data_IF_042453876901
#
_entry.id   IF_042453876901
#
_cell.length_a   1.000
_cell.length_b   1.000
_cell.length_c   1.000
_cell.angle_alpha   90.00
_cell.angle_beta   90.00
_cell.angle_gamma   90.00
#
_symmetry.space_group_name_H-M   'P 1'
#
loop_
_entity.id
_entity.type
_entity.pdbx_description
1 polymer ?
#
# COMPACT_ATOMS: atom_id res chain seq x y z
N UNK A 1 0.85 15.98 12.66
CA UNK A 1 1.43 14.50 13.13
C UNK A 1 0.17 14.12 12.32
N UNK A 2 -1.18 14.13 12.59
CA UNK A 2 -1.97 13.15 11.99
C UNK A 2 -2.19 13.38 10.37
N UNK A 3 -1.57 14.47 9.84
CA UNK A 3 -1.93 15.45 8.15
C UNK A 3 -0.71 14.49 7.48
N UNK A 4 0.94 14.82 8.50
CA UNK A 4 1.90 14.34 6.98
C UNK A 4 1.71 12.59 7.54
N UNK A 5 0.80 12.06 8.16
CA UNK A 5 1.11 10.57 8.53
C UNK A 5 -0.19 9.84 6.91
N UNK A 6 -1.23 10.62 6.55
CA UNK A 6 -1.74 10.28 5.38
C UNK A 6 -1.50 10.41 4.16
N UNK A 7 -0.68 11.66 4.23
CA UNK A 7 -0.47 11.99 3.07
C UNK A 7 0.91 10.77 2.90
N UNK A 8 1.68 10.55 3.53
CA UNK A 8 2.88 9.72 3.56
C UNK A 8 1.79 8.09 3.30
N UNK A 9 1.10 7.86 3.91
CA UNK A 9 0.27 6.32 3.53
C UNK A 9 -0.31 6.35 2.06
N UNK A 10 -0.99 7.57 1.74
CA UNK A 10 -1.18 7.42 0.67
C UNK A 10 -0.19 7.82 -0.63
N UNK A 11 0.99 8.46 -0.49
CA UNK A 11 2.11 8.08 -1.08
C UNK A 11 2.98 6.85 -1.92
N UNK A 12 2.70 5.97 -0.35
CA UNK A 12 3.14 4.48 -0.42
C UNK A 12 1.88 3.62 -1.37
N UNK A 13 0.40 3.92 -1.30
CA UNK A 13 -0.36 3.90 -2.12
C UNK A 13 -0.42 3.75 -3.22
N UNK A 14 0.26 5.19 -3.69
CA UNK A 14 0.04 5.92 -5.00
C UNK A 14 1.26 5.28 -5.87
N UNK A 15 2.25 4.75 -5.06
CA UNK A 15 3.64 4.78 -5.75
C UNK A 15 3.34 3.21 -5.51
N UNK A 16 2.24 2.19 -4.91
CA UNK A 16 2.33 0.87 -5.48
C UNK A 16 1.55 0.86 -6.46
N UNK A 17 0.75 1.95 -6.57
CA UNK A 17 -0.62 1.93 -7.65
C UNK A 17 0.12 2.41 -8.82
N UNK A 18 1.26 2.95 -9.06
CA UNK A 18 1.87 3.62 -10.52
C UNK A 18 2.76 2.38 -11.43
N UNK A 19 2.93 1.60 -10.43
CA UNK A 19 3.25 -0.08 -10.82
C UNK A 19 1.95 -0.45 -11.35
N UNK A 20 0.93 -0.03 -11.40
CA UNK A 20 -0.35 -0.92 -12.45
C UNK A 20 0.34 -0.51 -13.76
N UNK A 21 0.09 -1.41 -15.10
CA UNK A 21 0.23 -0.99 -16.09
C UNK A 21 -1.32 0.21 -16.56
N UNK A 22 -0.71 0.81 -17.05
CA UNK A 22 -2.21 1.98 -17.83
C UNK A 22 -3.20 0.73 -18.44
N UNK A 23 -3.76 1.12 -19.02
CA UNK A 23 -5.13 0.84 -19.52
C UNK A 23 -3.90 0.94 -21.14
N UNK A 24 -3.76 0.08 -21.68
CA UNK A 24 -3.41 -0.02 -23.11
C UNK A 24 -4.28 1.07 -24.12
N UNK A 25 -5.44 1.39 -23.90
CA UNK A 25 -6.09 2.17 -24.78
C UNK A 25 -7.62 2.67 -23.61
N UNK A 26 -6.80 4.20 -23.80
CA UNK A 26 -8.33 4.74 -23.05
C UNK A 26 -9.55 4.77 -23.68
N UNK A 27 -10.68 4.05 -23.71
CA UNK A 27 -11.90 3.90 -24.56
C UNK A 27 -12.69 5.70 -24.22
N UNK A 28 -13.22 5.44 -25.05
CA UNK A 28 -14.84 6.68 -25.28
C UNK A 28 -15.80 6.27 -24.53
N UNK A 29 -16.71 7.23 -24.14
CA UNK A 29 -17.87 6.64 -23.24
C UNK A 29 -18.53 5.48 -24.13
N UNK A 30 -18.50 6.04 -25.53
CA UNK A 30 -19.92 5.21 -26.66
C UNK A 30 -19.02 3.54 -26.30
N UNK A 31 -17.69 3.65 -26.63
CA UNK A 31 -16.59 2.33 -26.59
C UNK A 31 -16.97 1.67 -25.25
N UNK A 32 -16.79 2.30 -24.04
CA UNK A 32 -17.43 1.72 -23.04
C UNK A 32 -18.16 0.73 -22.96
N UNK A 33 -19.48 1.59 -23.20
CA UNK A 33 -21.10 0.76 -23.53
C UNK A 33 -21.15 -0.23 -24.54
N UNK A 34 -20.15 -0.21 -25.77
CA UNK A 34 -20.05 -1.33 -26.19
C UNK A 34 -19.21 -2.11 -25.25
N UNK A 35 -18.81 -1.81 -24.86
CA UNK A 35 -17.62 -2.93 -24.17
C UNK A 35 -18.56 -3.84 -22.72
N UNK A 36 -19.56 -3.07 -22.34
CA UNK A 36 -20.77 -3.59 -21.41
C UNK A 36 -21.24 -4.43 -21.70
N UNK A 37 -21.79 -3.79 -22.89
CA UNK A 37 -22.75 -5.00 -23.85
C UNK A 37 -21.52 -6.31 -23.70
N UNK A 38 -20.66 -6.17 -24.50
CA UNK A 38 -20.30 -7.57 -24.59
C UNK A 38 -19.05 -8.40 -23.43
N UNK A 39 -19.35 -7.39 -22.38
CA UNK A 39 -19.06 -8.00 -21.34
C UNK A 39 -20.38 -9.07 -20.56
N UNK A 40 -21.52 -8.14 -20.63
CA UNK A 40 -22.70 -8.44 -19.86
C UNK A 40 -23.02 -9.65 -20.15
N UNK A 41 -23.09 -10.50 -21.99
CA UNK A 41 -23.25 -11.11 -23.15
C UNK A 41 -22.08 -12.64 -22.46
N UNK A 42 -20.79 -12.06 -22.36
CA UNK A 42 -19.67 -13.43 -21.89
C UNK A 42 -18.90 -12.43 -20.83
N UNK A 43 -19.64 -12.58 -19.52
CA UNK A 43 -18.86 -12.56 -18.05
C UNK A 43 -18.03 -13.28 -18.01
N UNK A 44 -17.18 -14.26 -18.93
CA UNK A 44 -16.36 -14.89 -18.66
C UNK A 44 -15.25 -15.02 -19.66
N UNK A 45 -15.54 -13.89 -20.67
CA UNK A 45 -14.26 -13.05 -21.17
C UNK A 45 -13.63 -12.26 -20.44
N UNK A 46 -12.39 -13.04 -19.81
CA UNK A 46 -11.62 -12.55 -18.67
C UNK A 46 -11.15 -10.79 -19.63
N UNK A 47 -10.42 -11.09 -20.85
CA UNK A 47 -9.95 -10.30 -21.90
C UNK A 47 -10.94 -8.80 -22.10
N UNK A 48 -11.75 -9.01 -22.11
CA UNK A 48 -12.87 -7.60 -22.12
C UNK A 48 -13.11 -7.34 -20.73
N UNK A 49 -13.53 -8.00 -19.80
CA UNK A 49 -14.01 -7.79 -18.62
C UNK A 49 -12.62 -6.89 -18.41
N UNK A 50 -11.38 -7.40 -18.23
CA UNK A 50 -10.25 -6.71 -17.54
C UNK A 50 -10.14 -5.03 -18.13
N UNK A 51 -10.09 -5.17 -19.67
CA UNK A 51 -10.27 -4.23 -20.09
C UNK A 51 -11.08 -2.55 -19.68
N UNK A 52 -12.67 -3.40 -19.63
CA UNK A 52 -13.50 -2.35 -18.92
C UNK A 52 -13.09 -2.24 -17.82
N UNK A 53 -13.04 -2.96 -16.62
CA UNK A 53 -12.65 -2.56 -15.44
C UNK A 53 -11.67 -1.67 -15.23
N UNK A 54 -10.26 -1.80 -16.21
CA UNK A 54 -9.31 -0.94 -16.22
C UNK A 54 -9.49 1.09 -16.72
N UNK A 55 -11.05 0.64 -17.92
CA UNK A 55 -11.13 1.81 -18.20
C UNK A 55 -12.31 2.62 -16.98
N UNK A 56 -13.05 2.21 -16.16
CA UNK A 56 -13.60 2.16 -15.23
C UNK A 56 -13.03 2.65 -14.14
N UNK A 57 -11.64 1.91 -13.90
CA UNK A 57 -10.50 2.52 -12.92
C UNK A 57 -10.14 3.72 -13.34
N UNK A 58 -9.55 3.74 -14.48
CA UNK A 58 -9.19 5.01 -15.21
C UNK A 58 -10.19 6.15 -14.87
N UNK A 59 -11.52 6.21 -15.23
CA UNK A 59 -12.59 7.24 -15.30
C UNK A 59 -12.40 7.36 -13.17
N UNK A 60 -12.37 6.52 -12.80
CA UNK A 60 -12.85 6.89 -11.44
C UNK A 60 -11.21 7.72 -10.50
N UNK A 61 -10.24 7.15 -11.29
CA UNK A 61 -8.85 7.84 -10.70
C UNK A 61 -8.76 9.63 -11.62
N UNK A 62 -9.19 8.93 -12.84
CA UNK A 62 -9.20 10.29 -13.61
C UNK A 62 -10.17 11.49 -13.25
N UNK A 63 -11.39 11.50 -12.38
CA UNK A 63 -12.05 12.30 -11.39
C UNK A 63 -11.58 12.70 -10.53
N UNK A 64 -10.45 11.98 -9.26
CA UNK A 64 -10.21 12.46 -8.69
C UNK A 64 -8.29 13.22 -9.18
N UNK A 65 -7.99 12.93 -10.17
CA UNK A 65 -7.02 14.12 -10.34
C UNK A 65 -7.11 15.06 -11.34
N UNK A 66 -8.34 14.97 -11.70
CA UNK A 66 -9.01 16.34 -12.53
C UNK A 66 -9.75 17.01 -11.02
N UNK A 67 -10.04 16.22 -9.98
CA UNK A 67 -9.94 17.08 -9.00
C UNK A 67 -8.87 17.43 -8.03
N UNK A 68 -7.87 17.97 -8.97
CA UNK A 68 -6.78 18.91 -8.88
C UNK A 68 -7.79 20.02 -8.59
N UNK A 69 -8.44 20.08 -7.54
CA UNK A 69 -9.79 20.72 -7.36
C UNK A 69 -9.59 22.11 -6.94
N UNK A 70 -8.55 22.61 -7.71
CA UNK A 70 -8.25 24.03 -7.90
C UNK A 70 -8.75 24.86 -9.19
N UNK A 71 -8.76 23.81 -9.96
CA UNK A 71 -9.44 24.27 -11.55
C UNK A 71 -10.83 24.32 -11.98
N UNK A 72 -11.95 23.73 -10.60
CA UNK A 72 -12.83 23.06 -11.51
C UNK A 72 -14.19 24.39 -10.49
N UNK A 73 -13.42 24.29 -9.51
CA UNK A 73 -14.79 24.86 -8.65
C UNK A 73 -15.89 24.87 -8.05
N UNK A 74 -15.70 23.19 -8.02
CA UNK A 74 -17.19 22.45 -7.51
C UNK A 74 -15.52 21.33 -6.74
N UNK A 75 -15.63 21.02 -5.46
CA UNK A 75 -15.09 20.44 -4.75
C UNK A 75 -16.03 19.12 -4.66
N UNK A 76 -17.03 18.96 -5.81
CA UNK A 76 -17.06 17.13 -5.86
C UNK A 76 -16.82 17.11 -7.30
N UNK A 77 -16.11 15.71 -6.95
CA UNK A 77 -15.53 15.67 -8.79
C UNK A 77 -16.60 14.59 -9.49
N UNK A 78 -17.37 13.92 -8.67
CA UNK A 78 -18.52 13.38 -9.31
C UNK A 78 -20.06 14.60 -10.08
N UNK A 79 -19.79 14.86 -9.08
CA UNK A 79 -20.37 16.33 -10.13
C UNK A 79 -20.07 16.78 -11.21
N UNK A 80 -18.47 17.02 -11.14
CA UNK A 80 -17.88 17.16 -12.87
C UNK A 80 -18.00 16.24 -13.57
N UNK A 81 -18.36 14.93 -13.09
CA UNK A 81 -18.26 14.04 -14.18
C UNK A 81 -19.66 13.74 -14.37
N UNK A 82 -20.84 14.14 -13.87
CA UNK A 82 -22.05 14.10 -14.08
C UNK A 82 -22.63 12.65 -14.11
N UNK A 83 -23.59 12.37 -14.94
CA UNK A 83 -24.68 11.64 -14.70
C UNK A 83 -23.57 9.84 -15.18
N UNK A 84 -22.43 10.11 -15.80
CA UNK A 84 -21.46 8.71 -16.12
C UNK A 84 -20.82 8.17 -14.89
N UNK A 85 -20.67 9.17 -14.07
CA UNK A 85 -20.33 8.69 -12.83
C UNK A 85 -21.16 7.71 -11.68
N UNK A 86 -22.38 8.11 -12.21
CA UNK A 86 -23.35 7.29 -11.21
C UNK A 86 -23.90 5.57 -12.16
N UNK A 87 -23.54 5.95 -13.77
CA UNK A 87 -23.50 4.90 -14.87
C UNK A 87 -22.69 3.92 -14.42
N UNK A 88 -21.23 4.30 -14.21
CA UNK A 88 -20.23 3.35 -13.60
C UNK A 88 -20.49 2.59 -12.49
N UNK A 89 -21.03 3.41 -11.36
CA UNK A 89 -21.18 3.01 -10.02
C UNK A 89 -22.07 1.78 -10.51
N UNK A 90 -23.37 2.42 -10.82
CA UNK A 90 -24.43 1.50 -11.07
C UNK A 90 -24.29 0.09 -11.75
N UNK A 91 -23.27 0.43 -12.88
CA UNK A 91 -22.73 -1.30 -13.37
C UNK A 91 -22.07 -2.25 -12.42
N UNK A 92 -21.05 -1.28 -11.87
CA UNK A 92 -20.23 -1.79 -10.99
C UNK A 92 -20.76 -3.00 -10.31
N UNK A 93 -21.70 -2.18 -9.36
CA UNK A 93 -22.77 -2.81 -8.45
C UNK A 93 -23.59 -3.85 -8.94
N UNK A 94 -24.08 -4.36 -10.23
CA UNK A 94 -24.47 -5.08 -10.90
C UNK A 94 -23.63 -6.63 -11.35
N UNK A 95 -22.10 -5.75 -11.85
CA UNK A 95 -21.43 -6.53 -12.11
C UNK A 95 -21.18 -8.00 -11.88
N UNK A 96 -21.25 -9.32 -12.64
CA UNK A 96 -21.12 -10.45 -12.12
C UNK A 96 -19.47 -11.17 -12.55
N UNK A 97 -18.87 -10.17 -13.40
CA UNK A 97 -17.37 -10.24 -13.66
C UNK A 97 -16.16 -9.94 -12.86
N UNK A 98 -15.04 -10.98 -12.19
CA UNK A 98 -14.43 -10.60 -11.33
C UNK A 98 -13.48 -9.46 -11.63
N UNK A 99 -12.70 -9.50 -13.12
CA UNK A 99 -11.99 -8.50 -13.53
C UNK A 99 -12.58 -7.93 -13.11
N UNK A 100 -13.73 -6.92 -13.73
CA UNK A 100 -15.11 -5.72 -13.44
C UNK A 100 -14.68 -5.40 -12.53
N UNK A 101 -15.15 -6.16 -11.25
CA UNK A 101 -15.15 -5.90 -9.84
C UNK A 101 -13.95 -5.58 -9.30
N UNK A 102 -12.71 -6.31 -9.74
CA UNK A 102 -11.74 -6.54 -8.95
C UNK A 102 -10.90 -4.75 -9.36
N UNK A 103 -10.63 -4.47 -10.57
CA UNK A 103 -9.77 -3.25 -10.78
C UNK A 103 -10.78 -1.95 -10.53
N UNK A 104 -11.76 -2.28 -10.79
CA UNK A 104 -13.00 -0.75 -10.23
C UNK A 104 -13.05 -0.49 -8.61
N UNK A 105 -12.80 -1.83 -8.05
CA UNK A 105 -12.71 -2.07 -6.40
C UNK A 105 -11.73 -1.14 -6.10
N UNK A 106 -10.72 -1.86 -6.43
CA UNK A 106 -9.26 -1.47 -6.19
C UNK A 106 -9.24 0.51 -6.52
N UNK A 107 -9.61 0.60 -7.69
CA UNK A 107 -9.73 2.17 -8.02
C UNK A 107 -10.76 3.15 -7.07
N UNK A 108 -11.92 2.47 -6.79
CA UNK A 108 -12.82 3.08 -5.77
C UNK A 108 -12.38 3.25 -4.32
N UNK A 109 -11.87 2.72 -3.69
CA UNK A 109 -10.08 2.59 -2.61
C UNK A 109 -9.47 3.41 -2.67
N UNK A 110 -8.93 3.46 -3.80
CA UNK A 110 -8.11 4.46 -3.87
C UNK A 110 -8.04 5.73 -4.00
N UNK A 111 -9.56 5.68 -5.07
CA UNK A 111 -10.13 7.62 -4.97
C UNK A 111 -10.47 7.88 -3.56
N UNK A 112 -10.99 7.29 -2.37
CA UNK A 112 -11.76 7.21 -1.17
C UNK A 112 -10.54 7.47 -0.44
N UNK A 113 -9.07 7.19 -0.51
CA UNK A 113 -8.15 7.22 0.00
C UNK A 113 -7.51 8.34 -0.20
N UNK A 114 -7.38 9.26 -1.45
CA UNK A 114 -6.36 10.01 -2.34
C UNK A 114 -7.68 11.20 -2.03
N UNK A 115 -8.81 11.04 -2.09
CA UNK A 115 -9.54 12.45 -1.76
C UNK A 115 -9.38 13.10 -0.22
N UNK A 116 -9.63 11.55 1.13
CA UNK A 116 -9.00 11.87 2.18
C UNK A 116 -7.77 12.40 2.47
N UNK A 117 -6.83 12.27 1.96
CA UNK A 117 -5.45 12.66 2.05
C UNK A 117 -5.38 14.55 1.44
N UNK A 118 -6.31 14.56 0.76
CA UNK A 118 -6.53 15.78 0.18
C UNK A 118 -6.94 16.69 1.01
N UNK A 119 -8.18 16.25 0.97
CA UNK A 119 -9.01 17.00 2.48
C UNK A 119 -8.53 17.28 3.57
N UNK A 120 -7.09 16.22 4.15
CA UNK A 120 -6.58 16.71 5.20
C UNK A 120 -5.46 17.72 4.94
N UNK A 121 -4.92 17.32 3.61
CA UNK A 121 -3.96 18.70 3.39
C UNK A 121 -4.04 19.99 3.18
N UNK A 122 -5.67 19.76 2.27
CA UNK A 122 -5.99 21.57 2.21
C UNK A 122 -7.40 21.15 2.96
N UNK A 123 -7.64 21.84 4.21
CA UNK A 123 -8.52 21.94 4.74
C UNK A 123 -9.51 23.01 4.45
N UNK A 124 -11.14 22.33 3.74
CA UNK A 124 -11.56 22.96 3.30
C UNK A 124 -13.32 22.81 3.89
N UNK A 125 -14.16 23.92 3.50
CA UNK A 125 -15.62 23.83 4.47
C UNK A 125 -16.31 22.17 3.63
N UNK A 126 -16.41 22.09 2.73
CA UNK A 126 -17.27 21.26 2.31
C UNK A 126 -16.49 20.15 2.45
N UNK A 127 -16.41 19.01 2.95
CA UNK A 127 -15.99 17.58 2.99
C UNK A 127 -16.90 16.62 1.89
N UNK A 128 -16.00 16.11 1.19
CA UNK A 128 -16.45 14.91 -0.01
C UNK A 128 -16.71 13.71 1.52
N UNK A 129 -17.91 12.90 1.01
CA UNK A 129 -18.19 11.63 1.67
C UNK A 129 -17.59 10.67 0.95
N UNK A 130 -16.74 10.17 1.14
CA UNK A 130 -16.38 9.25 0.66
C UNK A 130 -16.46 7.38 1.11
N UNK A 131 -17.62 7.17 1.60
CA UNK A 131 -17.94 6.08 2.25
C UNK A 131 -19.08 4.98 1.44
N UNK A 132 -19.26 5.79 0.65
CA UNK A 132 -20.05 4.99 -0.14
C UNK A 132 -19.00 4.27 -1.54
N UNK A 133 -17.98 5.00 -1.90
CA UNK A 133 -16.77 4.66 -2.98
C UNK A 133 -16.19 3.59 -2.06
N UNK A 134 -15.61 3.85 -1.11
CA UNK A 134 -14.69 2.84 0.29
C UNK A 134 -15.94 1.53 0.11
N UNK A 135 -17.21 2.08 0.68
CA UNK A 135 -17.94 0.39 0.78
C UNK A 135 -18.08 -0.72 -0.97
N UNK A 136 -18.60 0.10 -1.76
CA UNK A 136 -18.47 -0.55 -3.04
C UNK A 136 -17.57 -0.89 -3.60
N UNK A 137 -15.61 -0.29 -3.06
CA UNK A 137 -14.99 -0.93 -3.38
C UNK A 137 -14.41 -2.09 -2.42
N UNK A 138 -14.82 -2.31 -1.02
CA UNK A 138 -14.32 -3.38 -0.74
C UNK A 138 -15.15 -4.47 -1.42
N UNK A 139 -16.35 -4.40 -1.16
CA UNK A 139 -17.40 -5.41 -1.70
C UNK A 139 -17.18 -5.99 -3.03
N UNK A 140 -16.86 -5.15 -4.11
CA UNK A 140 -16.52 -5.34 -4.94
C UNK A 140 -15.59 -6.17 -5.52
N UNK A 141 -14.01 -6.40 -4.39
CA UNK A 141 -13.03 -7.06 -4.60
C UNK A 141 -13.44 -8.50 -3.26
N UNK A 142 -14.09 -8.20 -2.63
CA UNK A 142 -14.47 -9.43 -2.00
C UNK A 142 -14.79 -10.34 -2.70
N UNK A 143 -16.23 -9.67 -3.53
CA UNK A 143 -16.95 -10.20 -4.67
C UNK A 143 -16.17 -10.99 -5.68
N UNK A 144 -15.13 -10.00 -6.15
CA UNK A 144 -14.25 -11.05 -7.30
C UNK A 144 -12.99 -12.25 -6.47
N UNK A 145 -12.80 -12.24 -5.87
CA UNK A 145 -12.56 -13.15 -4.88
C UNK A 145 -13.34 -14.34 -4.97
N UNK A 146 -14.54 -13.88 -4.63
CA UNK A 146 -15.51 -15.12 -4.53
C UNK A 146 -16.26 -15.43 -5.96
N UNK A 147 -15.98 -15.13 -6.83
CA UNK A 147 -16.07 -15.27 -8.09
C UNK A 147 -15.21 -16.25 -8.61
N UNK A 148 -13.89 -16.01 -8.19
CA UNK A 148 -12.50 -16.68 -9.23
C UNK A 148 -11.62 -16.64 -7.98
N UNK A 149 -11.73 -17.79 -6.77
CA UNK A 149 -11.41 -18.16 -5.70
C UNK A 149 -9.82 -18.12 -5.27
N UNK A 150 -9.74 -18.72 -6.80
CA UNK A 150 -7.77 -19.33 -7.51
C UNK A 150 -7.18 -18.08 -7.15
N UNK A 151 -7.95 -16.94 -8.12
CA UNK A 151 -7.27 -15.93 -8.67
C UNK A 151 -6.18 -14.67 -7.60
N UNK A 152 -4.69 -15.08 -8.06
CA UNK A 152 -3.95 -14.78 -7.05
C UNK A 152 -4.40 -12.94 -6.93
N UNK A 153 -3.98 -12.78 -8.34
CA UNK A 153 -3.99 -11.61 -8.68
C UNK A 153 -4.94 -10.36 -7.63
N UNK A 154 -6.55 -10.66 -7.52
CA UNK A 154 -7.36 -9.73 -6.33
C UNK A 154 -6.86 -10.18 -5.69
N UNK A 155 -6.50 -11.37 -4.67
CA UNK A 155 -5.82 -10.71 -3.11
C UNK A 155 -4.66 -9.95 -2.76
N UNK A 156 -3.79 -9.41 -4.36
CA UNK A 156 -2.48 -8.73 -4.13
C UNK A 156 -3.76 -7.34 -3.76
N UNK A 157 -4.67 -6.83 -4.32
CA UNK A 157 -5.27 -6.07 -4.19
C UNK A 157 -6.20 -5.55 -2.94
N UNK A 158 -6.37 -6.89 -2.64
CA UNK A 158 -7.42 -7.07 -1.13
C UNK A 158 -6.10 -6.88 0.09
N UNK A 159 -5.02 -7.72 0.35
CA UNK A 159 -3.97 -7.38 1.00
C UNK A 159 -3.91 -5.94 1.87
N UNK A 160 -3.46 -5.02 0.86
CA UNK A 160 -3.27 -3.51 1.38
C UNK A 160 -4.80 -3.00 2.02
N UNK A 161 -5.53 -2.73 1.22
CA UNK A 161 -6.87 -2.86 1.80
C UNK A 161 -7.24 -3.10 3.00
N UNK A 162 -6.77 -4.52 3.53
CA UNK A 162 -6.93 -5.09 5.10
C UNK A 162 -6.02 -4.47 6.27
N UNK A 163 -4.81 -4.32 5.72
CA UNK A 163 -4.17 -3.48 6.36
C UNK A 163 -4.23 -1.92 6.90
N UNK A 164 -4.39 -1.33 5.56
CA UNK A 164 -5.70 -0.41 6.17
C UNK A 164 -6.45 0.03 6.47
N UNK A 165 -7.35 -0.99 6.94
CA UNK A 165 -8.67 -0.65 7.53
C UNK A 165 -8.16 -1.43 8.77
N UNK A 166 -6.93 -2.12 8.95
CA UNK A 166 -6.43 -2.39 10.55
C UNK A 166 -5.83 -0.84 11.58
N UNK A 167 -5.61 -0.16 10.70
CA UNK A 167 -4.27 1.03 10.78
C UNK A 167 -5.51 2.40 10.64
N UNK A 168 -5.86 2.82 10.19
CA UNK A 168 -6.65 3.91 9.45
C UNK A 168 -8.33 4.04 9.30
N UNK A 169 -8.71 3.16 8.88
CA UNK A 169 -10.19 3.24 8.73
C UNK A 169 -10.95 3.51 9.51
N UNK A 170 -11.69 4.47 9.09
CA UNK A 170 -13.17 4.53 10.00
C UNK A 170 -14.38 3.65 9.84
N UNK A 171 -14.39 3.05 7.99
CA UNK A 171 -15.40 2.30 8.00
C UNK A 171 -14.93 0.99 7.95
N UNK A 172 -15.91 0.31 8.69
CA UNK A 172 -15.76 -1.35 8.64
C UNK A 172 -14.08 -1.32 9.11
N UNK A 173 -13.77 -0.78 10.41
CA UNK A 173 -12.76 -1.09 10.96
C UNK A 173 -12.16 -2.43 11.29
N UNK A 174 -11.07 -2.96 10.84
CA UNK A 174 -10.57 -4.31 11.63
C UNK A 174 -9.45 -3.92 12.64
N UNK A 175 -9.85 -4.89 13.35
CA UNK A 175 -8.43 -5.06 14.32
C UNK A 175 -7.21 -5.65 13.58
N UNK A 176 -5.90 -5.39 14.21
CA UNK A 176 -4.65 -6.20 13.52
C UNK A 176 -4.74 -7.56 13.37
N UNK A 177 -5.37 -8.20 14.68
CA UNK A 177 -5.40 -9.61 14.20
C UNK A 177 -6.87 -9.90 13.22
N UNK A 178 -7.95 -9.50 13.37
CA UNK A 178 -8.62 -9.64 12.01
C UNK A 178 -7.96 -9.75 10.38
N UNK A 179 -7.48 -8.53 10.65
CA UNK A 179 -6.76 -8.32 8.86
C UNK A 179 -5.60 -8.94 8.79
N UNK A 180 -4.32 -9.70 10.29
CA UNK A 180 -3.70 -10.70 9.71
C UNK A 180 -4.08 -12.24 9.69
N UNK A 181 -5.53 -12.37 10.37
CA UNK A 181 -6.01 -13.70 9.58
C UNK A 181 -6.42 -13.86 8.32
N UNK A 182 -6.99 -12.81 7.68
CA UNK A 182 -7.47 -12.41 6.34
C UNK A 182 -6.51 -12.29 5.66
N UNK A 183 -5.24 -12.21 5.65
CA UNK A 183 -4.14 -11.40 5.00
C UNK A 183 -3.16 -12.72 5.01
N UNK A 184 -3.50 -13.71 6.09
CA UNK A 184 -2.93 -14.88 6.26
C UNK A 184 -3.57 -16.13 5.27
N UNK A 185 -4.79 -16.06 5.08
CA UNK A 185 -5.30 -16.75 4.02
C UNK A 185 -5.24 -16.34 2.86
N UNK A 186 -4.84 -15.01 2.30
CA UNK A 186 -4.74 -14.85 0.94
C UNK A 186 -3.42 -15.29 0.90
N UNK A 187 -2.51 -15.29 1.83
CA UNK A 187 -1.15 -15.61 1.31
C UNK A 187 -0.84 -16.79 1.35
N UNK A 188 -2.08 -17.79 1.55
CA UNK A 188 -2.07 -18.87 1.19
C UNK A 188 -2.05 -19.30 -0.46
N UNK A 189 -2.95 -18.94 -0.94
CA UNK A 189 -3.43 -19.14 -2.14
C UNK A 189 -2.41 -18.25 -3.14
N UNK A 190 -1.47 -17.40 -2.92
CA UNK A 190 -0.63 -16.28 -3.40
C UNK A 190 0.60 -17.21 -4.03
N UNK A 191 1.18 -17.01 -5.03
CA UNK A 191 2.33 -17.85 -5.41
C UNK A 191 2.87 -17.04 -6.93
N UNK A 192 4.19 -17.48 -7.07
CA UNK A 192 5.63 -16.40 -8.10
C UNK A 192 5.44 -14.88 -7.60
N UNK A 193 5.28 -14.24 -8.37
CA UNK A 193 5.42 -12.52 -8.26
C UNK A 193 4.55 -11.89 -7.29
N UNK A 194 3.08 -12.69 -7.68
CA UNK A 194 1.36 -12.04 -6.22
C UNK A 194 2.45 -12.35 -4.61
N UNK A 195 2.98 -13.26 -4.98
CA UNK A 195 3.36 -13.82 -3.33
C UNK A 195 4.52 -12.79 -3.11
N UNK A 196 5.53 -13.19 -3.88
CA UNK A 196 7.03 -12.24 -3.50
C UNK A 196 6.75 -10.70 -3.12
N UNK A 197 5.41 -10.10 -3.79
CA UNK A 197 4.80 -8.60 -3.86
C UNK A 197 4.59 -8.51 -2.38
N UNK A 198 3.96 -9.59 -1.71
CA UNK A 198 3.04 -9.28 -0.54
C UNK A 198 3.96 -9.60 0.87
N UNK A 199 4.56 -10.33 0.45
CA UNK A 199 5.60 -11.39 1.76
C UNK A 199 6.44 -9.91 2.63
N UNK A 200 6.74 -8.91 2.32
CA UNK A 200 7.27 -7.91 3.11
C UNK A 200 5.30 -7.08 3.95
N UNK A 201 4.66 -7.09 3.51
CA UNK A 201 3.07 -6.43 4.24
C UNK A 201 2.28 -7.90 5.13
N UNK A 202 2.93 -9.15 4.63
CA UNK A 202 2.63 -10.17 5.43
C UNK A 202 3.32 -10.51 7.14
N UNK A 203 4.58 -10.17 6.47
CA UNK A 203 6.03 -9.95 7.76
C UNK A 203 5.39 -9.03 8.57
N UNK A 204 5.61 -7.78 8.25
CA UNK A 204 5.21 -6.41 9.22
C UNK A 204 4.19 -6.64 9.75
N UNK A 205 2.63 -7.47 9.21
CA UNK A 205 1.58 -7.60 9.60
C UNK A 205 1.74 -8.70 10.72
N UNK A 206 2.34 -9.59 10.69
CA UNK A 206 2.79 -11.00 11.77
C UNK A 206 3.55 -10.11 12.69
N UNK A 207 4.29 -9.51 12.68
CA UNK A 207 5.26 -8.75 13.66
C UNK A 207 4.21 -7.50 14.83
N UNK A 208 2.83 -7.07 13.53
CA UNK A 208 2.40 -6.22 14.71
C UNK A 208 1.28 -6.57 15.24
N UNK A 209 1.10 -8.07 15.59
CA UNK A 209 0.13 -9.17 15.78
C UNK A 209 1.02 -10.32 16.82
N UNK A 210 2.36 -9.97 17.15
CA UNK A 210 2.76 -11.11 17.42
C UNK A 210 3.29 -12.35 16.96
N UNK A 211 2.42 -12.83 15.74
CA UNK A 211 2.83 -14.19 15.13
C UNK A 211 4.33 -14.66 14.57
N UNK A 212 4.77 -14.39 15.66
CA UNK A 212 6.95 -14.15 15.24
C UNK A 212 7.43 -15.59 14.46
N UNK A 213 6.91 -16.53 14.46
CA UNK A 213 7.21 -17.70 13.62
C UNK A 213 6.95 -17.46 12.00
N UNK A 214 5.41 -16.74 12.06
CA UNK A 214 5.28 -16.76 10.74
C UNK A 214 5.69 -14.95 10.06
N UNK A 215 6.10 -14.37 10.93
CA UNK A 215 6.53 -12.88 10.19
C UNK A 215 8.07 -13.84 10.36
N UNK A 216 8.89 -14.25 10.65
CA UNK A 216 10.39 -15.09 10.41
C UNK A 216 9.89 -15.83 9.40
N UNK A 217 8.74 -17.02 8.83
CA UNK A 217 8.63 -17.37 7.48
C UNK A 217 8.68 -16.45 6.38
N UNK A 218 7.76 -15.03 6.63
CA UNK A 218 7.49 -15.17 5.43
C UNK A 218 8.91 -13.98 5.25
N UNK A 219 9.03 -13.38 5.91
CA UNK A 219 10.38 -12.41 5.73
C UNK A 219 12.06 -13.20 5.56
N UNK A 220 12.03 -14.76 5.93
CA UNK A 220 13.28 -15.48 5.12
C UNK A 220 12.99 -15.65 3.62
N UNK A 221 11.90 -16.12 3.66
CA UNK A 221 10.99 -16.28 2.12
C UNK A 221 11.29 -15.18 1.27
N UNK A 222 11.17 -13.96 1.93
CA UNK A 222 11.49 -12.67 0.93
C UNK A 222 12.75 -11.99 0.79
N UNK A 223 13.73 -12.57 1.37
CA UNK A 223 15.35 -12.37 1.27
C UNK A 223 15.61 -13.65 0.72
N UNK A 224 14.87 -14.65 0.41
CA UNK A 224 15.39 -15.59 -0.80
C UNK A 224 14.69 -15.83 -1.94
N UNK A 225 13.77 -15.39 -2.19
CA UNK A 225 13.08 -14.92 -3.36
C UNK A 225 14.10 -13.47 -3.96
N UNK A 226 14.30 -12.87 -3.34
CA UNK A 226 15.08 -11.47 -3.47
C UNK A 226 16.08 -11.78 -4.92
N UNK A 227 16.62 -12.33 -5.62
CA UNK A 227 17.68 -12.96 -6.39
C UNK A 227 17.94 -11.74 -7.67
N UNK A 228 16.90 -10.92 -8.33
CA UNK A 228 17.24 -10.10 -9.19
C UNK A 228 17.43 -8.48 -8.80
N UNK A 229 18.54 -8.20 -9.00
CA UNK A 229 18.43 -6.76 -8.08
C UNK A 229 18.18 -5.79 -9.41
N UNK A 230 17.25 -6.58 -10.79
CA UNK A 230 16.62 -4.97 -11.22
C UNK A 230 15.45 -5.38 -10.79
N UNK A 231 14.75 -6.09 -10.24
CA UNK A 231 13.60 -6.37 -9.68
C UNK A 231 13.16 -4.42 -8.82
N UNK A 232 12.29 -4.15 -9.13
CA UNK A 232 11.80 -2.53 -8.45
C UNK A 232 11.50 -2.89 -7.03
N UNK A 233 11.39 -4.11 -6.69
CA UNK A 233 11.04 -4.78 -5.24
C UNK A 233 12.13 -5.06 -4.74
N UNK A 234 13.53 -5.31 -5.31
CA UNK A 234 14.74 -5.71 -4.74
C UNK A 234 15.15 -4.81 -3.33
N UNK A 235 15.08 -3.94 -3.35
CA UNK A 235 15.80 -2.66 -2.48
C UNK A 235 14.99 -2.64 -1.09
N UNK A 236 13.25 -3.17 -1.13
CA UNK A 236 12.69 -3.11 -0.17
C UNK A 236 12.29 -4.51 0.66
N UNK A 237 13.05 -5.40 -0.35
CA UNK A 237 12.59 -7.25 0.25
C UNK A 237 13.89 -7.47 0.85
N UNK A 238 15.09 -6.70 0.77
CA UNK A 238 16.11 -6.47 1.37
C UNK A 238 15.85 -6.09 3.03
N UNK A 239 15.72 -4.82 2.54
CA UNK A 239 14.94 -3.53 3.81
C UNK A 239 14.47 -4.45 4.54
N UNK A 240 13.01 -4.47 4.27
CA UNK A 240 12.34 -5.18 5.27
C UNK A 240 12.20 -6.91 5.95
N UNK A 241 13.19 -7.39 4.87
CA UNK A 241 13.31 -8.97 5.38
C UNK A 241 14.22 -8.65 6.54
N UNK A 242 15.24 -7.98 6.36
CA UNK A 242 16.26 -8.01 7.63
C UNK A 242 15.16 -7.38 8.79
N UNK A 243 14.64 -5.97 8.88
CA UNK A 243 14.04 -5.18 9.29
C UNK A 243 13.29 -5.96 10.39
N UNK A 244 12.35 -7.19 9.75
CA UNK A 244 11.30 -7.75 10.15
C UNK A 244 12.16 -8.85 11.25
N UNK A 245 13.12 -9.74 10.73
CA UNK A 245 14.27 -10.42 11.68
C UNK A 245 14.58 -9.79 12.53
N UNK A 246 14.88 -8.49 12.50
CA UNK A 246 15.83 -7.28 13.42
C UNK A 246 14.32 -7.46 14.74
N UNK A 247 13.51 -7.05 14.24
CA UNK A 247 12.41 -7.23 15.51
C UNK A 247 11.98 -8.58 15.88
N UNK A 248 11.84 -9.30 15.23
CA UNK A 248 11.94 -10.96 15.92
C UNK A 248 13.01 -10.92 16.94
N UNK A 249 14.44 -10.50 16.55
CA UNK A 249 15.23 -10.95 17.64
C UNK A 249 15.34 -10.19 18.35
N UNK A 250 14.97 -8.85 18.33
CA UNK A 250 14.97 -8.00 19.78
C UNK A 250 13.53 -8.60 20.70
N UNK A 251 12.64 -8.83 20.16
CA UNK A 251 11.71 -9.63 21.07
C UNK A 251 11.71 -10.68 21.66
N UNK A 252 12.76 -11.67 21.23
CA UNK A 252 13.67 -12.66 21.47
C UNK A 252 14.59 -12.37 22.82
N UNK A 253 14.76 -10.97 23.25
CA UNK A 253 16.30 -10.12 23.48
C UNK A 253 17.39 -10.58 23.19
N UNK A 254 17.53 -11.11 21.97
CA UNK A 254 18.67 -11.12 21.01
C UNK A 254 18.99 -9.92 20.48
N UNK A 255 19.90 -9.15 21.31
CA UNK A 255 20.59 -7.52 20.94
C UNK A 255 21.27 -7.77 20.05
N UNK A 256 22.29 -8.55 19.94
CA UNK A 256 23.44 -8.17 18.63
C UNK A 256 22.48 -9.09 17.43
N UNK A 257 21.96 -9.58 17.69
CA UNK A 257 21.28 -10.55 16.29
C UNK A 257 20.22 -9.52 15.70
N UNK A 258 19.79 -8.63 16.90
CA UNK A 258 18.87 -7.45 16.09
C UNK A 258 19.86 -6.49 15.66
N UNK A 259 20.41 -5.66 15.86
CA UNK A 259 21.91 -5.12 15.61
C UNK A 259 22.05 -5.54 14.29
N UNK A 260 22.89 -6.52 13.93
CA UNK A 260 23.29 -7.56 12.93
C UNK A 260 22.33 -7.33 11.58
N UNK A 261 21.00 -7.45 12.49
CA UNK A 261 19.63 -6.96 11.09
C UNK A 261 19.70 -5.58 10.61
N UNK A 262 19.59 -5.16 11.67
CA UNK A 262 19.93 -3.60 11.67
C UNK A 262 20.53 -2.80 10.22
N UNK A 263 21.97 -3.40 10.86
CA UNK A 263 22.84 -3.06 9.75
C UNK A 263 22.84 -3.93 8.35
N UNK A 264 22.20 -4.66 7.89
CA UNK A 264 21.61 -6.24 7.07
C UNK A 264 20.82 -5.19 6.57
N UNK A 265 19.87 -4.36 7.03
CA UNK A 265 18.63 -3.72 5.98
C UNK A 265 19.07 -2.24 5.81
N UNK A 266 20.19 -1.95 6.27
CA UNK A 266 20.84 -1.02 5.91
C UNK A 266 21.81 -0.65 4.09
N UNK A 267 22.39 -1.60 4.28
CA UNK A 267 22.75 -2.40 2.86
C UNK A 267 21.99 -2.60 1.90
N UNK A 268 21.02 -2.28 1.39
CA UNK A 268 20.09 -1.84 0.41
C UNK A 268 20.62 -0.66 -0.78
N UNK A 269 20.70 -1.31 -1.80
CA UNK A 269 20.87 -0.02 -2.95
C UNK A 269 19.40 0.91 -3.27
N UNK A 270 18.58 0.72 -2.45
CA UNK A 270 17.16 1.13 -2.20
C UNK A 270 16.13 0.67 -3.31
N UNK A 271 15.48 1.32 -3.43
CA UNK A 271 14.00 1.22 -4.29
C UNK A 271 13.58 2.75 -4.58
N UNK A 272 12.49 3.22 -6.00
CA UNK A 272 11.82 3.83 -5.63
C UNK A 272 10.96 4.72 -4.60
N UNK A 273 10.20 3.42 -3.38
CA UNK A 273 9.92 3.84 -1.97
C UNK A 273 10.66 4.40 -1.31
N UNK A 274 11.53 3.75 -0.89
CA UNK A 274 12.86 3.59 -0.07
C UNK A 274 13.89 5.00 0.04
N UNK A 275 13.82 5.85 -1.12
CA UNK A 275 14.47 6.55 -2.22
C UNK A 275 13.60 7.85 -1.84
N UNK A 276 12.14 7.80 -1.89
CA UNK A 276 11.12 9.00 -1.87
C UNK A 276 10.48 9.11 -0.45
N UNK A 277 10.33 7.97 0.69
CA UNK A 277 10.08 7.89 1.90
C UNK A 277 10.86 7.77 2.48
N UNK A 278 12.04 6.98 2.41
CA UNK A 278 12.89 6.97 3.07
C UNK A 278 12.92 5.34 3.93
N UNK A 279 13.54 5.06 5.35
CA UNK A 279 13.42 3.57 5.96
C UNK A 279 12.23 3.83 7.03
N UNK A 280 12.07 2.78 7.16
CA UNK A 280 11.35 2.80 8.70
C UNK A 280 11.88 2.69 9.88
N UNK A 281 11.89 3.64 10.62
CA UNK A 281 12.79 3.15 11.92
C UNK A 281 12.25 2.93 12.85
N UNK A 282 11.74 1.76 13.57
CA UNK A 282 10.90 0.93 14.46
C UNK A 282 12.04 0.74 15.10
N UNK A 283 12.74 -0.70 14.48
CA UNK A 283 14.17 -1.19 14.62
C UNK A 283 15.05 -0.06 15.09
N UNK A 284 15.08 0.45 14.57
CA UNK A 284 16.13 1.85 15.23
C UNK A 284 16.28 2.29 16.44
N UNK A 285 14.44 2.80 16.50
CA UNK A 285 14.08 3.60 17.78
C UNK A 285 13.93 2.26 18.94
N UNK A 286 13.86 1.48 18.63
CA UNK A 286 13.50 -0.07 19.52
C UNK A 286 15.03 -0.59 20.42
N UNK A 287 16.10 -0.43 19.22
CA UNK A 287 17.72 -0.41 19.73
C UNK A 287 18.08 0.56 19.94
N UNK A 288 17.56 2.10 19.76
CA UNK A 288 17.89 2.97 20.78
C UNK A 288 17.47 3.26 22.26
N UNK A 289 16.01 2.88 22.45
CA UNK A 289 15.30 2.39 23.66
C UNK A 289 16.50 1.17 24.65
N UNK A 290 16.95 0.80 23.65
CA UNK A 290 18.17 -0.60 24.61
C UNK A 290 19.24 -0.01 25.16
N UNK A 291 19.46 1.46 24.19
CA UNK A 291 21.13 2.07 24.54
C UNK A 291 22.01 1.83 23.39
N UNK A 292 21.83 0.84 22.22
CA UNK A 292 22.69 0.91 21.11
C UNK A 292 22.83 1.67 20.13
N UNK A 293 22.94 2.74 20.46
CA UNK A 293 23.61 4.10 19.28
C UNK A 293 24.19 3.51 18.72
N UNK A 294 25.39 2.82 18.57
CA UNK A 294 26.33 2.98 17.89
C UNK A 294 26.16 2.44 16.36
N UNK A 295 25.37 1.04 16.65
CA UNK A 295 24.45 0.47 15.58
C UNK A 295 23.28 1.42 14.53
N UNK A 296 22.67 2.13 15.22
CA UNK A 296 21.72 3.80 14.68
C UNK A 296 22.69 4.26 14.26
N UNK A 297 23.38 4.58 14.71
CA UNK A 297 24.27 5.85 13.52
C UNK A 297 25.22 5.22 12.59
N UNK A 298 25.17 3.82 12.78
CA UNK A 298 25.66 3.36 11.50
C UNK A 298 24.76 3.03 10.58
N UNK A 299 23.86 2.92 10.83
CA UNK A 299 22.47 2.36 10.04
C UNK A 299 21.90 3.75 9.55
N UNK A 300 21.98 4.56 10.14
CA UNK A 300 21.55 6.52 9.30
C UNK A 300 22.44 6.63 8.42
N UNK A 301 23.82 6.12 8.99
CA UNK A 301 24.61 6.20 7.49
C UNK A 301 24.84 5.50 5.79
N UNK A 302 24.43 4.52 6.58
CA UNK A 302 24.05 3.38 5.30
C UNK A 302 22.99 3.85 4.66
N UNK A 303 21.72 4.79 5.46
CA UNK A 303 20.70 4.80 4.78
C UNK A 303 20.75 6.09 3.53
N UNK A 304 21.98 6.52 3.81
CA UNK A 304 22.08 8.12 2.93
C UNK A 304 22.65 7.52 1.37
N UNK A 305 22.87 6.13 1.43
CA UNK A 305 23.24 6.09 -0.39
C UNK A 305 21.81 5.75 -0.63
N UNK A 306 21.00 5.30 -0.25
CA UNK A 306 19.10 5.09 -1.07
C UNK A 306 18.35 5.93 -0.85
N UNK A 307 18.23 6.69 0.12
CA UNK A 307 17.43 8.24 0.77
C UNK A 307 17.95 9.24 0.10
N UNK A 308 17.69 9.07 -0.72
CA UNK A 308 18.38 10.79 -1.14
C UNK A 308 16.90 12.18 -1.12
N UNK A 309 16.20 12.04 -0.70
CA UNK A 309 15.04 12.74 -0.35
C UNK A 309 14.99 12.78 1.01
N UNK A 310 15.66 12.87 2.09
CA UNK A 310 15.46 12.96 3.21
C UNK A 310 15.57 14.19 3.87
N UNK A 311 15.96 14.90 2.98
CA UNK A 311 15.60 16.39 3.41
C UNK A 311 15.99 17.27 4.81
N UNK A 312 17.86 16.50 5.05
CA UNK A 312 18.28 16.77 6.33
C UNK A 312 18.05 15.87 7.35
N UNK A 313 16.99 15.07 7.51
CA UNK A 313 16.56 14.68 8.76
C UNK A 313 17.31 13.38 9.15
N UNK A 314 18.00 12.61 8.30
CA UNK A 314 19.33 11.83 8.57
C UNK A 314 20.37 12.65 9.13
N UNK A 315 20.65 13.63 8.95
CA UNK A 315 21.78 14.27 9.78
C UNK A 315 21.12 14.85 11.19
N UNK A 316 19.90 15.28 11.23
CA UNK A 316 19.26 15.79 12.15
C UNK A 316 18.93 14.59 13.21
N UNK A 317 18.52 13.48 12.88
CA UNK A 317 18.57 12.29 13.86
C UNK A 317 19.94 11.51 14.30
N UNK A 318 21.11 12.20 13.65
CA UNK A 318 22.56 11.66 14.32
C UNK A 318 22.79 12.36 15.14
N UNK A 319 22.23 13.57 14.78
CA UNK A 319 22.69 15.27 15.74
C UNK A 319 22.04 14.84 17.06
N UNK A 320 21.12 14.49 16.80
CA UNK A 320 19.75 13.86 18.07
C UNK A 320 20.44 12.77 18.95
N UNK A 321 21.03 11.42 18.27
CA UNK A 321 21.65 10.11 18.51
C UNK A 321 22.73 10.63 19.18
N UNK A 322 23.72 11.17 18.91
CA UNK A 322 24.78 11.83 19.25
C UNK A 322 24.56 12.57 20.56
N UNK A 323 23.72 13.56 20.97
CA UNK A 323 23.39 14.34 21.97
C UNK A 323 22.63 13.95 22.68
N UNK A 324 22.28 12.21 23.21
CA UNK A 324 21.64 11.36 24.27
C UNK A 324 20.08 11.61 24.28
N UNK A 325 19.86 12.56 22.89
CA UNK A 325 17.68 12.16 22.82
C UNK A 325 17.48 11.45 21.92
N UNK A 326 16.17 11.00 22.15
CA UNK A 326 16.01 10.21 20.79
C UNK A 326 15.21 10.83 20.30
N UNK A 327 15.33 10.76 18.89
CA UNK A 327 14.92 11.44 17.36
C UNK A 327 13.20 11.37 17.36
N UNK A 328 12.66 12.14 16.73
CA UNK A 328 11.36 11.98 16.47
C UNK A 328 10.99 11.81 14.91
N UNK A 329 11.42 10.20 14.55
CA UNK A 329 11.20 9.68 13.66
C UNK A 329 10.19 10.04 12.70
N UNK A 330 8.80 10.26 13.58
CA UNK A 330 7.43 11.19 12.87
C UNK A 330 6.98 10.19 12.04
N UNK A 331 6.75 10.31 10.88
CA UNK A 331 6.14 9.86 9.68
C UNK A 331 6.61 7.84 9.35
N UNK A 332 8.10 7.85 9.55
CA UNK A 332 9.01 7.18 9.22
C UNK A 332 8.93 5.76 10.28
N UNK A 333 7.61 6.10 11.61
CA UNK A 333 7.55 4.71 12.16
C UNK A 333 6.18 4.25 11.79
N UNK A 334 5.56 5.14 10.53
CA UNK A 334 4.35 4.13 10.40
C UNK A 334 3.93 2.94 9.44
N UNK A 335 5.20 2.87 8.24
CA UNK A 335 4.76 2.18 7.14
C UNK A 335 6.15 0.73 7.08
#
# INVERSE_FOLDING_TARGET
>A
LAVRQIAILAAVITAAANAQPQPTEVLSQNQVQQLEITVERNPGDRASATLLGKNYAFFILGIASLGRFDRVGTLDPEKAAGNFAQHVRNEIGKSVSAGVLAESGQALWRYATEVKVYQTLHPTPAKIDTTAAETLGIQSIDRAISLEPDEGTWRTYRIPILIQRSSFSRIKPLSATEAYRDVKEDMSVLTGTNRYNMLSHAAKLAVKVSELDDAGSYAEELLKSSTDARNWNYGNAIYFGNMVLGQIALRRSSIDTAKAYLLASGKTLGSPQLNSFGPNMSLAKDLLETGERQAVLIFLDECRVFWKMDNGRLQQWADQVNSDRMPDFGSNLLY
#
